data_IF_894881073542
#
_entry.id   IF_894881073542
#
_cell.length_a   1.000
_cell.length_b   1.000
_cell.length_c   1.000
_cell.angle_alpha   90.00
_cell.angle_beta   90.00
_cell.angle_gamma   90.00
#
_symmetry.space_group_name_H-M   'P 1'
#
loop_
_entity.id
_entity.type
_entity.pdbx_description
1 polymer ?
#
# COMPACT_ATOMS: atom_id res chain seq x y z
N UNK A 1 17.19 53.51 46.40
CA UNK A 1 16.57 52.44 45.84
C UNK A 1 17.15 51.39 45.58
N UNK A 2 16.95 50.36 46.59
CA UNK A 2 17.24 48.61 46.58
C UNK A 2 16.88 47.79 45.78
N UNK A 3 17.35 47.47 44.88
CA UNK A 3 16.96 46.13 44.05
C UNK A 3 17.21 44.79 44.92
N UNK A 4 15.77 44.15 44.41
CA UNK A 4 15.25 43.02 45.49
C UNK A 4 16.25 42.33 44.37
N UNK A 5 16.98 41.35 44.65
CA UNK A 5 17.52 39.86 43.88
C UNK A 5 16.28 39.54 43.88
N UNK A 6 16.22 38.90 42.53
CA UNK A 6 15.33 37.57 42.29
C UNK A 6 15.86 36.24 43.00
N UNK A 7 15.61 35.41 43.78
CA UNK A 7 16.10 33.84 44.21
C UNK A 7 15.74 33.28 42.90
N UNK A 8 16.64 32.84 42.21
CA UNK A 8 16.97 31.52 41.42
C UNK A 8 16.26 30.37 41.80
N UNK A 9 15.18 29.65 41.51
CA UNK A 9 14.24 28.12 41.87
C UNK A 9 15.49 27.23 41.89
N UNK A 10 16.46 26.15 42.55
CA UNK A 10 17.09 24.89 42.10
C UNK A 10 16.36 24.01 41.16
N UNK A 11 16.87 23.59 40.48
CA UNK A 11 16.04 22.93 39.15
C UNK A 11 16.00 21.45 39.92
N UNK A 12 14.32 21.49 39.83
CA UNK A 12 14.45 19.82 40.31
C UNK A 12 14.95 18.68 39.22
N UNK A 13 16.10 18.11 40.06
CA UNK A 13 16.87 17.07 39.74
C UNK A 13 16.13 16.02 38.82
N UNK A 14 16.80 16.03 37.36
CA UNK A 14 16.25 15.02 36.30
C UNK A 14 15.75 13.25 37.20
N UNK A 15 15.10 12.74 37.43
CA UNK A 15 14.92 11.53 37.80
C UNK A 15 15.93 10.85 37.05
N UNK A 16 17.00 9.85 37.37
CA UNK A 16 17.62 8.76 36.25
C UNK A 16 16.34 7.86 36.16
N UNK A 17 15.26 8.04 34.67
CA UNK A 17 14.80 7.00 34.03
C UNK A 17 15.23 5.16 34.14
N UNK A 18 15.36 4.93 35.07
CA UNK A 18 15.47 3.18 34.94
C UNK A 18 15.25 2.79 33.51
N UNK A 19 16.39 2.22 32.84
CA UNK A 19 15.78 1.71 31.76
C UNK A 19 14.43 0.48 31.81
N UNK A 20 13.82 0.83 30.67
CA UNK A 20 12.61 0.27 30.32
C UNK A 20 13.10 -1.25 30.50
N UNK A 21 12.77 -2.36 30.87
CA UNK A 21 12.80 -3.83 30.56
C UNK A 21 12.75 -3.80 29.15
N UNK A 22 13.96 -4.54 28.76
CA UNK A 22 14.39 -5.36 27.21
C UNK A 22 13.14 -6.43 27.24
N UNK A 23 12.12 -6.34 26.12
CA UNK A 23 10.89 -7.19 25.90
C UNK A 23 11.80 -7.44 24.96
N UNK A 24 12.25 -9.22 25.01
CA UNK A 24 12.87 -9.75 23.99
C UNK A 24 11.78 -9.86 22.64
N UNK A 25 12.49 -9.22 21.46
CA UNK A 25 11.63 -9.29 20.32
C UNK A 25 10.90 -10.38 19.64
N UNK A 26 9.69 -10.56 19.78
CA UNK A 26 8.82 -11.83 19.20
C UNK A 26 9.53 -12.76 18.16
N UNK A 27 9.60 -13.69 17.83
CA UNK A 27 10.36 -14.61 17.34
C UNK A 27 10.10 -14.13 15.62
N UNK A 28 11.11 -14.06 14.84
CA UNK A 28 10.80 -13.26 13.69
C UNK A 28 10.73 -14.43 12.92
N UNK A 29 10.75 -15.54 13.13
CA UNK A 29 10.29 -16.67 12.22
C UNK A 29 8.25 -16.78 11.62
N UNK A 30 7.65 -16.85 12.40
CA UNK A 30 6.19 -16.65 12.50
C UNK A 30 6.25 -14.95 11.51
N UNK A 31 6.59 -13.96 11.82
CA UNK A 31 5.83 -13.16 10.72
C UNK A 31 6.90 -12.96 9.88
N UNK A 32 7.73 -13.87 9.50
CA UNK A 32 8.39 -13.73 7.84
C UNK A 32 7.59 -14.98 7.69
N UNK A 33 6.89 -16.02 7.76
CA UNK A 33 6.24 -17.02 7.32
C UNK A 33 4.74 -16.31 6.87
N UNK A 34 4.22 -15.69 7.65
CA UNK A 34 3.18 -15.16 7.64
C UNK A 34 3.18 -13.89 6.17
N UNK A 35 4.01 -12.78 6.27
CA UNK A 35 4.68 -12.33 5.15
C UNK A 35 4.94 -13.01 3.42
N UNK A 36 5.60 -14.05 3.99
CA UNK A 36 5.70 -14.93 2.59
C UNK A 36 4.28 -15.51 2.28
N UNK A 37 3.00 -15.62 3.06
CA UNK A 37 1.95 -16.54 3.19
C UNK A 37 0.86 -15.17 2.24
N UNK A 38 0.93 -13.80 2.60
CA UNK A 38 0.36 -12.25 2.30
C UNK A 38 0.81 -12.32 0.81
N UNK A 39 2.13 -12.57 0.57
CA UNK A 39 3.08 -12.04 -0.80
C UNK A 39 2.30 -12.91 -1.81
N UNK A 40 2.55 -14.26 -1.37
CA UNK A 40 1.65 -15.31 -2.11
C UNK A 40 0.61 -15.14 -2.53
N UNK A 41 -0.36 -15.29 -1.60
CA UNK A 41 -1.91 -14.58 -1.86
C UNK A 41 -2.06 -13.20 -2.66
N UNK A 42 -1.26 -12.42 -2.44
CA UNK A 42 -1.06 -11.04 -3.05
C UNK A 42 -0.88 -11.26 -4.62
N UNK A 43 0.16 -12.33 -4.47
CA UNK A 43 0.52 -12.99 -5.88
C UNK A 43 -0.82 -13.05 -7.09
N UNK A 44 -1.75 -14.14 -6.48
CA UNK A 44 -2.34 -15.01 -6.85
C UNK A 44 -3.77 -13.51 -7.31
N UNK A 45 -3.84 -12.96 -6.03
CA UNK A 45 -5.20 -11.66 -6.65
C UNK A 45 -4.81 -10.63 -7.38
N UNK A 46 -2.97 -10.42 -7.55
CA UNK A 46 -2.76 -9.46 -8.24
C UNK A 46 -2.88 -9.93 -9.45
N UNK A 47 -3.22 -11.26 -10.05
CA UNK A 47 -3.06 -11.95 -11.61
C UNK A 47 -4.17 -12.88 -11.68
N UNK A 48 -5.35 -12.77 -11.35
CA UNK A 48 -6.67 -13.41 -11.17
C UNK A 48 -7.76 -12.28 -11.74
N UNK A 49 -7.89 -12.51 -12.95
CA UNK A 49 -8.74 -11.91 -13.94
C UNK A 49 -10.10 -11.88 -13.70
N UNK A 50 -10.25 -13.32 -12.98
CA UNK A 50 -11.93 -13.41 -12.40
C UNK A 50 -11.65 -12.54 -11.09
N UNK A 51 -11.30 -11.19 -10.53
CA UNK A 51 -11.71 -10.29 -9.38
C UNK A 51 -12.46 -9.76 -10.48
N UNK A 52 -12.05 -9.38 -11.75
CA UNK A 52 -12.96 -8.07 -12.43
C UNK A 52 -14.34 -8.88 -12.43
N UNK A 53 -14.84 -7.96 -13.09
CA UNK A 53 -16.28 -7.90 -13.66
C UNK A 53 -16.35 -8.42 -14.81
N UNK A 54 -16.01 -8.10 -15.73
CA UNK A 54 -15.43 -8.77 -16.78
C UNK A 54 -14.82 -9.90 -16.86
N UNK A 55 -14.42 -10.95 -15.79
CA UNK A 55 -13.58 -11.82 -15.90
C UNK A 55 -12.24 -11.73 -16.80
N UNK A 56 -11.82 -10.62 -16.97
CA UNK A 56 -10.99 -10.63 -18.15
C UNK A 56 -10.00 -9.75 -17.53
N UNK A 57 -10.05 -9.11 -16.97
CA UNK A 57 -9.01 -8.19 -16.28
C UNK A 57 -8.38 -8.60 -14.96
N UNK A 58 -7.26 -8.34 -14.98
CA UNK A 58 -6.22 -8.57 -13.38
C UNK A 58 -5.57 -7.50 -13.58
N UNK A 59 -5.02 -7.20 -11.54
CA UNK A 59 -4.17 -6.02 -12.02
C UNK A 59 -2.89 -6.06 -12.94
N UNK A 60 -2.33 -7.00 -12.99
CA UNK A 60 -1.27 -7.71 -14.01
C UNK A 60 -1.78 -7.20 -15.73
N UNK A 61 -2.84 -7.08 -15.90
CA UNK A 61 -2.86 -6.68 -17.26
C UNK A 61 -3.01 -5.16 -17.87
N UNK A 62 -2.94 -4.25 -16.17
CA UNK A 62 -2.33 -2.88 -16.70
C UNK A 62 -0.67 -3.01 -16.32
N UNK A 63 -0.79 -3.68 -14.79
CA UNK A 63 1.04 -3.33 -14.52
C UNK A 63 1.36 -4.63 -14.52
N UNK A 64 2.12 -4.49 -15.76
CA UNK A 64 3.16 -5.77 -16.06
C UNK A 64 4.31 -6.16 -15.44
N UNK A 65 4.66 -7.04 -14.63
CA UNK A 65 5.58 -7.21 -14.17
C UNK A 65 6.94 -7.46 -15.15
N UNK A 66 6.42 -7.37 -16.45
CA UNK A 66 7.92 -7.63 -16.96
C UNK A 66 8.30 -6.29 -17.87
N UNK A 67 7.18 -5.48 -17.25
CA UNK A 67 7.60 -4.00 -17.65
C UNK A 67 8.05 -3.00 -16.39
N UNK A 68 8.34 -3.70 -15.17
CA UNK A 68 8.75 -2.65 -13.72
C UNK A 68 7.04 -2.65 -13.37
N UNK A 69 6.17 -3.33 -13.39
CA UNK A 69 4.56 -2.96 -13.04
C UNK A 69 3.82 -1.87 -13.73
N UNK A 70 4.91 -1.32 -14.74
CA UNK A 70 4.05 -0.56 -15.71
C UNK A 70 2.96 -0.72 -16.95
N UNK A 71 2.90 0.18 -17.32
CA UNK A 71 1.98 -0.22 -18.65
C UNK A 71 2.60 -1.56 -19.80
N UNK A 72 2.60 -2.58 -20.14
CA UNK A 72 2.42 -3.85 -21.18
C UNK A 72 2.93 -2.97 -22.51
N UNK A 73 2.54 -2.00 -23.21
CA UNK A 73 2.51 -1.29 -24.35
C UNK A 73 2.82 0.35 -24.15
N UNK A 74 3.07 1.06 -25.09
CA UNK A 74 2.80 2.37 -25.17
C UNK A 74 1.61 3.25 -25.64
N UNK A 75 0.58 2.29 -25.22
CA UNK A 75 -1.05 2.79 -25.04
C UNK A 75 -1.16 3.96 -24.05
N UNK A 76 -1.47 5.27 -24.26
CA UNK A 76 -1.75 6.17 -23.08
C UNK A 76 -2.62 5.96 -21.99
N UNK A 77 -3.83 5.09 -22.55
CA UNK A 77 -4.30 4.70 -21.56
C UNK A 77 -4.88 3.32 -21.35
N UNK A 78 -5.38 2.79 -20.27
CA UNK A 78 -5.96 1.27 -20.86
C UNK A 78 -7.24 1.29 -20.71
N UNK A 79 -7.93 0.52 -21.49
CA UNK A 79 -9.13 -0.21 -21.35
C UNK A 79 -9.67 -1.09 -20.40
N UNK A 80 -10.77 -0.29 -19.34
CA UNK A 80 -11.58 -1.37 -18.93
C UNK A 80 -13.02 -1.33 -18.45
N UNK A 81 -13.26 -1.59 -17.28
CA UNK A 81 -15.16 -1.69 -17.27
C UNK A 81 -15.37 -3.25 -17.73
N UNK A 82 -17.39 -3.25 -17.19
CA UNK A 82 -17.23 -4.81 -16.87
C UNK A 82 -17.46 -5.50 -17.96
N UNK A 83 -17.54 -4.67 -19.16
CA UNK A 83 -17.98 -4.70 -21.15
C UNK A 83 -16.31 -4.58 -21.57
N UNK A 84 -14.96 -4.09 -21.22
CA UNK A 84 -14.08 -3.53 -21.24
C UNK A 84 -13.55 -2.63 -22.65
N UNK A 85 -15.08 -1.60 -22.55
CA UNK A 85 -15.22 -0.73 -23.37
C UNK A 85 -14.83 0.92 -22.95
N UNK A 86 -14.42 0.57 -21.46
CA UNK A 86 -14.09 2.26 -20.77
C UNK A 86 -12.85 2.20 -20.62
N UNK A 87 -12.46 3.36 -21.18
CA UNK A 87 -10.86 4.10 -21.59
C UNK A 87 -10.86 4.76 -19.74
N UNK A 88 -9.67 4.34 -19.11
CA UNK A 88 -8.80 5.34 -18.29
C UNK A 88 -8.93 6.40 -18.38
N UNK A 89 -8.94 7.13 -17.07
CA UNK A 89 -8.97 8.91 -17.33
C UNK A 89 -7.49 9.26 -17.32
N UNK A 90 -6.59 7.98 -16.86
CA UNK A 90 -4.75 9.11 -16.27
C UNK A 90 -4.40 7.57 -16.94
N UNK A 91 -2.77 7.69 -17.32
CA UNK A 91 -1.84 6.96 -18.18
C UNK A 91 -1.67 6.12 -16.84
N UNK A 92 -1.42 4.82 -17.14
CA UNK A 92 -1.03 3.72 -15.94
C UNK A 92 0.79 4.03 -15.41
N UNK A 93 0.79 4.48 -14.03
CA UNK A 93 1.80 4.60 -13.54
C UNK A 93 2.74 2.93 -13.02
N UNK A 94 4.40 3.26 -13.42
CA UNK A 94 4.47 1.67 -12.66
C UNK A 94 4.79 1.94 -10.88
N UNK A 95 4.13 0.41 -10.67
CA UNK A 95 4.02 0.41 -9.50
C UNK A 95 5.65 0.24 -8.46
N UNK A 96 7.01 0.48 -9.09
CA UNK A 96 7.94 0.32 -8.77
C UNK A 96 8.18 1.33 -8.07
N UNK A 97 8.70 0.70 -6.58
CA UNK A 97 9.22 2.23 -5.59
C UNK A 97 8.03 2.76 -4.90
N UNK A 98 6.72 2.33 -5.28
CA UNK A 98 5.53 3.36 -4.57
C UNK A 98 5.63 3.12 -3.12
N UNK A 99 6.08 1.89 -2.34
CA UNK A 99 6.32 1.39 -0.94
C UNK A 99 7.33 2.68 -0.23
N UNK A 100 8.07 3.97 -1.06
CA UNK A 100 8.61 4.90 -0.82
C UNK A 100 8.34 6.55 -0.46
N UNK A 101 6.56 5.95 -1.37
CA UNK A 101 5.68 7.39 -1.45
C UNK A 101 5.52 7.57 0.18
N UNK A 102 5.84 8.72 0.26
CA UNK A 102 5.39 9.41 1.58
C UNK A 102 3.90 9.46 1.99
N UNK A 103 3.66 9.88 2.93
CA UNK A 103 2.11 10.53 3.53
C UNK A 103 1.84 11.46 2.58
N UNK A 104 0.56 11.96 2.03
CA UNK A 104 0.42 13.40 1.50
C UNK A 104 0.59 14.49 2.32
N UNK A 105 1.44 15.71 1.97
CA UNK A 105 1.36 16.71 2.76
C UNK A 105 0.87 17.61 2.00
N UNK A 106 0.24 19.02 2.15
CA UNK A 106 0.02 20.11 1.46
C UNK A 106 1.23 20.87 1.45
N UNK A 107 1.96 20.80 2.54
CA UNK A 107 3.30 21.43 3.28
C UNK A 107 4.39 20.92 2.51
N UNK A 108 5.31 20.85 1.76
CA UNK A 108 6.37 20.14 1.95
C UNK A 108 7.17 21.11 2.01
N UNK A 109 8.10 21.40 2.91
CA UNK A 109 9.23 22.40 2.97
C UNK A 109 10.64 21.24 2.70
N UNK A 110 10.75 21.65 1.73
CA UNK A 110 12.76 21.33 1.23
C UNK A 110 13.86 22.09 2.51
N UNK A 111 14.27 21.16 3.54
CA UNK A 111 15.74 21.93 4.19
C UNK A 111 16.82 22.35 2.95
N UNK A 112 16.84 23.75 3.11
CA UNK A 112 17.83 23.67 2.08
C UNK A 112 19.50 23.95 3.52
N UNK A 113 20.89 23.85 2.93
CA UNK A 113 21.54 23.58 3.71
C UNK A 113 21.98 25.06 4.62
N UNK A 114 21.77 25.76 4.24
CA UNK A 114 21.76 27.06 4.76
C UNK A 114 20.85 27.70 6.07
N UNK A 115 20.35 26.97 6.37
CA UNK A 115 19.28 27.00 7.84
C UNK A 115 18.16 27.91 7.72
N UNK A 116 18.01 28.89 6.59
CA UNK A 116 16.85 29.76 6.59
C UNK A 116 15.75 29.14 5.76
N UNK A 117 14.73 28.95 6.85
CA UNK A 117 13.47 27.99 7.34
C UNK A 117 12.78 28.08 5.43
N UNK A 118 12.67 26.14 5.08
CA UNK A 118 12.55 25.81 4.11
C UNK A 118 11.73 26.22 3.11
N UNK A 119 11.78 26.47 2.11
CA UNK A 119 10.97 26.85 0.97
C UNK A 119 9.81 25.76 0.60
N UNK A 120 8.62 26.31 0.97
CA UNK A 120 7.10 25.51 0.51
C UNK A 120 7.29 25.34 -0.83
N UNK A 121 7.97 23.81 -0.97
CA UNK A 121 7.83 23.31 -2.63
C UNK A 121 6.19 22.58 -3.07
N UNK A 122 5.03 23.23 -2.19
CA UNK A 122 3.98 22.99 -2.56
C UNK A 122 3.89 21.13 -1.96
N UNK A 123 2.41 20.73 -2.17
CA UNK A 123 2.18 19.39 -2.19
C UNK A 123 3.06 18.48 -2.70
N UNK A 124 3.07 17.23 -1.35
CA UNK A 124 3.98 16.87 -1.70
C UNK A 124 3.60 14.98 -1.37
N UNK A 125 4.00 13.42 -2.04
CA UNK A 125 3.53 12.73 -1.02
C UNK A 125 2.31 11.83 -1.44
N UNK A 126 1.37 11.00 -0.93
CA UNK A 126 0.04 10.45 -1.39
C UNK A 126 0.66 9.46 -2.48
N UNK A 127 -0.10 8.79 -2.67
CA UNK A 127 -0.84 7.92 -3.96
C UNK A 127 -2.05 8.23 -5.18
N UNK A 128 -1.83 7.77 -6.13
CA UNK A 128 -2.39 8.24 -6.96
C UNK A 128 -1.86 9.83 -7.50
N UNK A 129 -2.49 9.96 -8.86
CA UNK A 129 -2.18 11.48 -9.61
C UNK A 129 -2.00 12.29 -8.36
N UNK A 130 -2.75 12.41 -7.61
CA UNK A 130 -3.20 13.28 -6.91
C UNK A 130 -3.23 13.66 -5.57
N UNK A 131 -2.68 12.17 -4.98
CA UNK A 131 -2.43 12.30 -3.41
C UNK A 131 -3.21 11.91 -2.54
N UNK A 132 -4.51 11.73 -2.90
CA UNK A 132 -5.65 11.41 -2.07
C UNK A 132 -5.55 10.54 -1.33
N UNK A 133 -4.81 9.38 -1.41
CA UNK A 133 -4.45 8.42 -0.50
C UNK A 133 -3.32 7.90 -0.02
N UNK A 134 -3.24 7.74 1.27
CA UNK A 134 -1.84 7.03 2.00
C UNK A 134 -1.83 5.84 1.94
N UNK A 135 -2.03 5.16 1.91
CA UNK A 135 -2.37 3.39 2.22
C UNK A 135 -2.01 2.59 1.23
N UNK A 136 -1.45 2.28 0.99
CA UNK A 136 -0.98 1.12 -0.27
C UNK A 136 -2.31 0.44 -0.16
N UNK A 137 -2.60 -0.17 0.66
CA UNK A 137 -3.78 -1.14 0.82
C UNK A 137 -5.14 -0.43 0.71
N UNK A 138 -5.37 1.03 1.00
CA UNK A 138 -6.56 1.76 0.66
C UNK A 138 -6.17 1.76 -1.17
N UNK A 139 -5.14 1.91 -1.41
CA UNK A 139 -5.14 2.06 -2.98
C UNK A 139 -5.65 1.52 -3.50
N UNK A 140 -4.95 0.13 -3.20
CA UNK A 140 -4.76 -0.89 -4.05
C UNK A 140 -6.38 -1.74 -4.00
N UNK A 141 -7.23 -0.96 -3.63
CA UNK A 141 -8.85 -1.59 -3.54
C UNK A 141 -9.53 -0.47 -4.57
N UNK A 142 -9.29 0.44 -4.30
CA UNK A 142 -9.81 1.27 -5.90
C UNK A 142 -9.91 0.41 -7.03
N UNK A 143 -8.97 0.59 -8.21
CA UNK A 143 -8.86 -0.37 -9.46
C UNK A 143 -10.27 -1.34 -8.88
N UNK A 144 -10.15 -2.01 -8.05
CA UNK A 144 -11.36 -3.46 -7.66
C UNK A 144 -12.79 -2.90 -8.23
N UNK A 145 -12.74 -1.49 -7.65
CA UNK A 145 -14.78 -0.84 -7.96
C UNK A 145 -14.67 0.08 -9.04
N UNK A 146 -13.61 0.65 -9.17
CA UNK A 146 -13.25 1.46 -10.46
C UNK A 146 -14.17 1.02 -11.68
N UNK A 147 -15.01 1.85 -11.93
CA UNK A 147 -15.98 1.48 -13.36
C UNK A 147 -15.05 1.62 -14.94
N UNK A 148 -13.72 2.44 -14.60
CA UNK A 148 -13.21 2.75 -15.84
C UNK A 148 -11.96 1.48 -15.74
N UNK A 149 -12.03 0.23 -14.45
CA UNK A 149 -10.81 -0.81 -14.53
C UNK A 149 -11.80 -1.85 -14.57
N UNK A 150 -11.87 -2.61 -12.81
CA UNK A 150 -12.52 -4.02 -12.73
C UNK A 150 -13.77 -4.03 -12.63
N UNK A 151 -14.37 -2.85 -12.52
CA UNK A 151 -15.98 -2.35 -12.57
C UNK A 151 -16.50 -3.24 -11.58
N UNK A 152 -16.08 -3.69 -10.38
CA UNK A 152 -17.04 -4.53 -9.80
C UNK A 152 -17.87 -3.81 -9.02
N UNK A 153 -19.53 -3.76 -8.31
CA UNK A 153 -20.15 -3.09 -7.86
C UNK A 153 -19.93 -2.56 -6.96
N UNK A 154 -19.27 -3.19 -5.69
CA UNK A 154 -19.19 -3.03 -4.33
C UNK A 154 -17.70 -4.36 -3.78
N UNK A 155 -17.69 -3.70 -2.77
CA UNK A 155 -16.57 -4.83 -1.62
C UNK A 155 -17.06 -6.30 -1.89
N UNK A 156 -18.65 -6.25 -1.68
CA UNK A 156 -19.07 -7.23 -1.46
C UNK A 156 -18.82 -8.98 -2.65
N UNK A 157 -19.28 -7.65 -4.02
CA UNK A 157 -18.82 -8.44 -5.16
C UNK A 157 -17.20 -8.97 -5.09
N UNK A 158 -16.68 -8.23 -4.56
CA UNK A 158 -15.28 -9.04 -4.77
C UNK A 158 -14.85 -10.13 -3.67
N UNK A 159 -14.79 -9.70 -2.57
CA UNK A 159 -15.05 -10.80 -1.70
C UNK A 159 -15.54 -12.35 -2.05
N UNK A 160 -17.07 -11.66 -2.55
CA UNK A 160 -17.92 -13.20 -3.33
C UNK A 160 -16.49 -13.97 -4.23
N UNK A 161 -16.11 -13.27 -5.22
CA UNK A 161 -14.87 -13.55 -5.87
C UNK A 161 -14.43 -14.73 -5.35
N UNK A 162 -13.59 -14.13 -4.36
CA UNK A 162 -12.35 -14.12 -3.61
C UNK A 162 -12.82 -16.08 -3.06
N UNK A 163 -14.09 -15.73 -2.51
CA UNK A 163 -14.74 -16.48 -1.52
C UNK A 163 -14.86 -17.68 -2.63
N UNK A 164 -14.88 -17.24 -3.96
CA UNK A 164 -14.91 -19.33 -4.87
C UNK A 164 -14.11 -19.23 -5.58
N UNK A 165 -12.85 -18.54 -5.26
CA UNK A 165 -11.26 -19.28 -5.94
C UNK A 165 -10.79 -20.36 -5.15
N UNK A 166 -9.86 -20.86 -5.69
CA UNK A 166 -8.87 -21.88 -5.21
C UNK A 166 -7.90 -21.68 -4.04
N UNK A 167 -7.76 -20.06 -4.19
CA UNK A 167 -6.99 -19.62 -2.62
C UNK A 167 -7.64 -19.33 -1.63
N UNK A 168 -8.95 -19.39 -1.56
CA UNK A 168 -9.63 -18.41 -0.55
C UNK A 168 -9.18 -19.69 0.67
N UNK A 169 -9.11 -20.80 0.59
CA UNK A 169 -7.96 -21.31 1.78
C UNK A 169 -7.27 -20.49 2.35
N UNK A 170 -6.13 -20.18 2.05
CA UNK A 170 -5.47 -19.46 2.18
C UNK A 170 -5.69 -17.97 2.90
N UNK A 171 -6.70 -16.90 2.69
CA UNK A 171 -7.72 -16.15 3.48
C UNK A 171 -8.02 -16.53 4.50
N UNK A 172 -8.48 -17.55 4.59
CA UNK A 172 -9.15 -18.21 5.78
C UNK A 172 -8.48 -18.95 6.95
N UNK A 173 -6.79 -19.34 6.25
CA UNK A 173 -5.44 -19.29 6.85
C UNK A 173 -5.11 -18.57 7.82
N UNK A 174 -4.99 -17.01 6.93
CA UNK A 174 -4.41 -16.42 7.50
C UNK A 174 -5.12 -15.03 8.46
N UNK A 175 -6.73 -15.46 8.04
CA UNK A 175 -7.47 -14.15 8.86
C UNK A 175 -8.27 -14.73 10.10
N UNK A 176 -8.82 -16.38 9.67
CA UNK A 176 -9.73 -17.04 10.10
C UNK A 176 -10.90 -17.09 9.00
N UNK A 177 -11.99 -18.57 9.54
CA UNK A 177 -12.69 -19.33 8.79
C UNK A 177 -13.76 -18.33 8.41
N UNK A 178 -14.10 -17.17 9.22
CA UNK A 178 -15.11 -16.76 9.30
C UNK A 178 -14.90 -15.76 8.46
N UNK A 179 -13.99 -15.45 7.65
CA UNK A 179 -13.17 -13.75 6.90
C UNK A 179 -14.33 -13.89 6.51
N UNK A 180 -15.15 -14.63 5.40
CA UNK A 180 -15.72 -14.32 4.36
C UNK A 180 -17.43 -14.24 4.92
N UNK A 181 -17.76 -14.01 5.96
CA UNK A 181 -18.27 -13.21 6.78
C UNK A 181 -18.70 -12.36 7.00
N UNK A 182 -17.85 -11.27 7.12
CA UNK A 182 -17.36 -10.03 7.12
C UNK A 182 -16.94 -9.49 6.30
N UNK A 183 -17.45 -8.84 5.01
CA UNK A 183 -17.30 -8.50 3.73
C UNK A 183 -15.93 -6.92 3.73
N UNK A 184 -16.48 -6.10 4.94
CA UNK A 184 -15.65 -5.35 4.76
C UNK A 184 -14.03 -5.98 5.56
N UNK A 185 -13.68 -6.25 6.18
CA UNK A 185 -12.68 -6.45 6.55
C UNK A 185 -12.01 -8.00 5.72
N UNK A 186 -13.09 -8.82 5.01
CA UNK A 186 -12.30 -9.62 4.03
C UNK A 186 -11.49 -8.40 2.80
N UNK A 187 -12.05 -7.42 2.45
CA UNK A 187 -11.98 -6.63 1.45
C UNK A 187 -10.70 -6.06 2.02
N UNK A 188 -10.66 -5.54 3.21
CA UNK A 188 -9.46 -4.94 4.08
C UNK A 188 -8.49 -5.77 3.74
N UNK A 189 -8.42 -7.06 4.11
CA UNK A 189 -7.45 -8.63 3.90
C UNK A 189 -6.81 -8.27 2.69
N UNK A 190 -7.84 -8.49 1.37
CA UNK A 190 -7.38 -8.51 -0.06
C UNK A 190 -6.48 -7.15 -0.24
N UNK A 191 -7.00 -6.28 -0.04
CA UNK A 191 -5.49 -5.21 -0.17
C UNK A 191 -4.50 -4.55 0.79
N UNK A 192 -4.66 -5.79 2.00
CA UNK A 192 -3.45 -6.18 2.71
C UNK A 192 -2.05 -7.34 2.02
N UNK A 193 -2.89 -8.41 1.26
CA UNK A 193 -1.80 -8.83 0.55
C UNK A 193 -1.64 -8.50 -0.87
N UNK A 194 -2.31 -7.27 -1.47
CA UNK A 194 -2.09 -7.02 -2.93
C UNK A 194 -0.92 -5.71 -1.98
N UNK A 195 -1.18 -5.15 -1.03
CA UNK A 195 0.13 -4.32 -0.51
C UNK A 195 1.46 -4.45 -0.12
N UNK A 196 1.53 -5.94 0.37
CA UNK A 196 2.51 -6.46 0.53
C UNK A 196 3.24 -7.36 -0.45
N UNK A 197 2.41 -7.69 -1.55
CA UNK A 197 2.88 -8.46 -2.84
C UNK A 197 3.96 -7.04 -3.56
N UNK A 198 3.03 -5.92 -3.89
CA UNK A 198 3.38 -4.79 -4.29
C UNK A 198 4.95 -4.15 -3.73
N UNK A 199 4.87 -4.15 -2.80
CA UNK A 199 5.99 -3.41 -1.89
C UNK A 199 7.27 -4.45 -1.98
N UNK A 200 6.44 -5.94 -2.20
CA UNK A 200 8.12 -6.63 -2.21
C UNK A 200 8.47 -6.95 -3.40
N UNK A 201 7.65 -7.36 -4.74
CA UNK A 201 7.75 -7.51 -5.77
C UNK A 201 8.01 -6.48 -6.61
N UNK A 202 7.56 -5.18 -6.51
CA UNK A 202 7.60 -4.08 -8.00
C UNK A 202 8.68 -3.56 -7.30
N UNK A 203 9.52 -3.99 -6.24
CA UNK A 203 11.14 -3.33 -6.30
C UNK A 203 11.59 -3.76 -7.24
N UNK A 204 12.24 -2.70 -7.95
CA UNK A 204 12.85 -2.34 -9.19
C UNK A 204 13.78 -3.75 -9.39
N UNK A 205 13.96 -4.44 -10.03
CA UNK A 205 14.46 -6.10 -10.41
C UNK A 205 15.61 -5.94 -10.34
N UNK A 206 15.76 -6.52 -8.88
CA UNK A 206 17.18 -7.24 -8.63
C UNK A 206 18.00 -7.61 -9.87
N UNK A 207 18.56 -6.60 -10.94
CA UNK A 207 19.17 -7.74 -11.61
C UNK A 207 20.43 -8.68 -11.06
N UNK A 208 20.29 -9.84 -11.31
CA UNK A 208 20.80 -10.75 -10.48
C UNK A 208 22.34 -10.26 -10.69
N UNK A 209 22.46 -10.57 -9.06
CA UNK A 209 24.07 -10.92 -8.76
C UNK A 209 24.33 -12.10 -9.38
N UNK A 210 24.70 -12.50 -10.27
CA UNK A 210 25.64 -13.32 -11.11
C UNK A 210 26.26 -13.65 -10.04
N UNK A 211 26.56 -14.85 -9.61
CA UNK A 211 27.52 -15.49 -8.75
C UNK A 211 28.92 -16.20 -9.45
#
# INVERSE_FOLDING_TARGET
>A
MTARGVAATPAKGLRKEEPLPFDPAPPIGPALARVSALTELGRKLFNDPALSASGRMACASCHDPAHGFGPPDAASVRVGGAKLDRPGTRAVPSLAYTQFSPFFDEHHYEEDDEGDGGLDAGPSGGRNWDGRVNRARDQATIPLLSTHEMANKDPAAVVGRVAASDYAPELRALYGDTIFEEPVRAFDAIGEALEIYQALKAKGGTRGVAA
#
